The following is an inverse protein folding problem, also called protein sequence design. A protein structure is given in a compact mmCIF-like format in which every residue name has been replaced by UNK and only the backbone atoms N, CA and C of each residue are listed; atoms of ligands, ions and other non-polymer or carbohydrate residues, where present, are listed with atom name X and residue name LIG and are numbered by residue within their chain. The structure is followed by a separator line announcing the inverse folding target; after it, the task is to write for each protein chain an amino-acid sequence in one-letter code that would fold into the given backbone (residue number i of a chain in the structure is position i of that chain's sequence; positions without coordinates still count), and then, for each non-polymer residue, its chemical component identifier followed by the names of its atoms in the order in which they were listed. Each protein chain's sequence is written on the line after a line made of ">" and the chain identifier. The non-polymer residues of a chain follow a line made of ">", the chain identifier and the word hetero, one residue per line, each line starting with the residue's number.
data_IF_482025903643
#
_entry.id   IF_482025903643
#
_cell.length_a   1.000
_cell.length_b   1.000
_cell.length_c   1.000
_cell.angle_alpha   90.00
_cell.angle_beta   90.00
_cell.angle_gamma   90.00
#
_symmetry.space_group_name_H-M   'P 1'
#
loop_
_entity.id
_entity.type
_entity.pdbx_description
1 polymer ?
#
# COMPACT_ATOMS: atom_id res chain seq x y z
N UNK A 1 39.46 -77.64 -5.45
CA UNK A 1 38.55 -77.01 -6.11
C UNK A 1 37.72 -76.06 -4.83
N UNK A 2 37.93 -75.90 -3.66
CA UNK A 2 37.50 -75.01 -2.62
C UNK A 2 37.54 -73.49 -2.20
N UNK A 3 38.60 -73.52 -2.88
CA UNK A 3 39.28 -72.34 -2.59
C UNK A 3 39.07 -71.47 -4.60
N UNK A 4 38.32 -71.86 -5.02
CA UNK A 4 38.16 -71.08 -6.64
C UNK A 4 35.99 -70.81 -6.35
N UNK A 5 36.15 -71.45 -5.61
CA UNK A 5 34.42 -71.09 -4.92
C UNK A 5 34.14 -69.90 -4.01
N UNK A 6 35.26 -69.68 -3.49
CA UNK A 6 35.08 -68.45 -2.26
C UNK A 6 35.78 -67.10 -3.01
N UNK A 7 36.47 -67.00 -4.24
CA UNK A 7 36.97 -65.84 -4.41
C UNK A 7 35.71 -65.48 -5.74
N UNK A 8 34.53 -66.17 -6.28
CA UNK A 8 33.76 -66.00 -7.30
C UNK A 8 32.86 -65.18 -6.96
N UNK A 9 32.60 -65.63 -5.04
CA UNK A 9 31.19 -64.69 -4.11
C UNK A 9 31.65 -63.79 -3.62
N UNK A 10 33.28 -63.65 -3.75
CA UNK A 10 33.66 -62.07 -3.17
C UNK A 10 33.62 -60.98 -4.52
N UNK A 11 33.55 -61.35 -5.64
CA UNK A 11 33.31 -60.03 -6.89
C UNK A 11 31.77 -59.62 -6.89
N UNK A 12 30.73 -60.33 -6.52
CA UNK A 12 29.75 -59.93 -6.20
C UNK A 12 29.70 -58.67 -5.06
N UNK A 13 30.12 -58.26 -4.46
CA UNK A 13 30.42 -57.23 -3.66
C UNK A 13 31.00 -56.01 -4.38
N UNK A 14 30.09 -55.87 -5.35
CA UNK A 14 30.25 -54.35 -5.76
C UNK A 14 29.42 -53.25 -4.59
N UNK A 15 30.22 -52.31 -4.05
CA UNK A 15 29.38 -51.22 -3.30
C UNK A 15 28.60 -51.16 -4.13
N UNK A 16 27.36 -51.69 -4.10
CA UNK A 16 25.87 -51.16 -4.36
C UNK A 16 26.19 -49.93 -3.98
N UNK A 17 26.26 -48.14 -3.71
CA UNK A 17 26.05 -47.25 -3.41
C UNK A 17 24.72 -47.19 -3.66
N UNK A 18 24.13 -47.00 -2.77
CA UNK A 18 22.64 -46.71 -2.54
C UNK A 18 23.27 -45.29 -2.85
N UNK A 19 23.01 -45.02 -3.41
CA UNK A 19 22.67 -43.84 -4.34
C UNK A 19 21.28 -43.38 -3.45
N UNK A 20 21.40 -42.84 -2.14
CA UNK A 20 20.35 -42.21 -1.81
C UNK A 20 19.69 -41.07 -2.68
N UNK A 21 18.69 -41.73 -2.79
CA UNK A 21 17.98 -41.23 -4.13
C UNK A 21 17.07 -39.58 -3.11
N UNK A 22 17.99 -38.39 -2.91
CA UNK A 22 17.97 -37.63 -2.08
C UNK A 22 16.52 -37.12 -2.46
N UNK A 23 15.36 -37.39 -1.59
CA UNK A 23 13.97 -36.95 -1.83
C UNK A 23 14.16 -35.21 -2.06
N UNK A 24 13.72 -35.08 -3.00
CA UNK A 24 14.49 -33.43 -3.84
C UNK A 24 13.66 -32.76 -2.32
N UNK A 25 14.47 -31.73 -1.52
CA UNK A 25 14.05 -30.62 -1.02
C UNK A 25 14.02 -29.76 -1.18
N UNK A 26 12.49 -29.16 -1.80
CA UNK A 26 11.83 -27.85 -2.33
C UNK A 26 12.43 -26.74 -1.44
N UNK A 27 12.66 -26.63 0.03
CA UNK A 27 13.17 -25.64 0.28
C UNK A 27 14.31 -25.36 0.18
N UNK A 28 15.00 -26.38 -0.07
CA UNK A 28 16.63 -26.39 -0.41
C UNK A 28 17.10 -25.91 -1.74
N UNK A 29 15.48 -26.55 -2.13
CA UNK A 29 15.83 -26.41 -4.14
C UNK A 29 15.49 -24.72 -4.22
N UNK A 30 14.89 -24.02 -3.62
CA UNK A 30 14.64 -22.94 -3.31
C UNK A 30 15.41 -21.36 -2.37
N UNK A 31 16.21 -22.40 -1.48
CA UNK A 31 17.18 -21.68 -0.75
C UNK A 31 16.67 -21.13 0.25
N UNK A 32 15.05 -21.18 0.73
CA UNK A 32 14.49 -21.15 1.85
C UNK A 32 14.14 -21.72 3.07
N UNK A 33 13.95 -21.31 3.94
CA UNK A 33 13.43 -21.88 5.15
C UNK A 33 11.90 -22.53 5.29
N UNK A 34 11.54 -24.28 6.04
CA UNK A 34 10.39 -24.32 6.64
C UNK A 34 9.71 -22.68 6.85
N UNK A 35 8.52 -22.42 6.69
CA UNK A 35 8.03 -21.34 7.39
C UNK A 35 7.93 -20.16 6.82
N UNK A 36 8.69 -20.20 5.49
CA UNK A 36 9.04 -18.59 4.82
C UNK A 36 7.75 -18.45 4.54
N UNK A 37 7.95 -16.78 4.58
CA UNK A 37 6.64 -16.14 4.15
C UNK A 37 6.24 -16.21 2.70
N UNK A 38 4.98 -16.30 1.74
CA UNK A 38 4.59 -16.22 0.52
C UNK A 38 5.37 -14.86 -0.12
N UNK A 39 6.07 -13.90 0.12
CA UNK A 39 6.67 -13.16 0.00
C UNK A 39 8.52 -13.24 -0.46
N UNK A 40 8.79 -14.35 0.38
CA UNK A 40 9.91 -15.10 0.44
C UNK A 40 10.12 -16.13 -0.62
N UNK A 41 9.03 -16.77 -0.36
CA UNK A 41 9.04 -17.87 -1.32
C UNK A 41 8.92 -17.49 -2.62
N UNK A 42 8.08 -16.26 -2.85
CA UNK A 42 8.00 -15.37 -4.77
C UNK A 42 9.38 -14.87 -5.05
N UNK A 43 10.25 -14.13 -3.86
CA UNK A 43 11.05 -13.80 -4.58
C UNK A 43 12.24 -14.29 -4.40
N UNK A 44 12.82 -15.74 -3.95
CA UNK A 44 13.47 -16.71 -4.23
C UNK A 44 13.52 -17.38 -5.99
N UNK A 45 12.06 -17.46 -5.62
CA UNK A 45 12.10 -18.00 -7.44
C UNK A 45 12.13 -17.28 -8.46
N UNK A 46 11.72 -15.82 -8.24
CA UNK A 46 12.29 -15.02 -9.19
C UNK A 46 13.70 -15.06 -9.20
N UNK A 47 14.17 -14.88 -8.27
CA UNK A 47 16.20 -14.98 -8.26
C UNK A 47 16.55 -15.92 -8.58
N UNK A 48 15.62 -17.72 -8.57
CA UNK A 48 16.64 -18.72 -9.37
C UNK A 48 16.22 -18.71 -10.69
N UNK A 49 14.69 -18.22 -11.04
CA UNK A 49 14.33 -18.44 -12.34
C UNK A 49 14.70 -17.35 -13.35
N UNK A 50 15.48 -15.92 -12.69
CA UNK A 50 16.40 -15.78 -13.95
C UNK A 50 17.96 -15.71 -13.53
N UNK A 51 18.44 -16.29 -12.90
CA UNK A 51 19.48 -17.07 -12.69
C UNK A 51 19.77 -18.02 -13.92
N UNK A 52 19.15 -19.23 -14.19
CA UNK A 52 18.82 -20.01 -14.84
C UNK A 52 17.81 -19.74 -16.19
N UNK A 53 17.72 -18.50 -16.58
CA UNK A 53 16.85 -18.53 -17.85
C UNK A 53 17.99 -18.61 -19.26
N UNK A 54 17.19 -19.02 -20.31
CA UNK A 54 18.29 -19.41 -21.01
C UNK A 54 19.05 -18.29 -22.11
N UNK A 55 18.22 -17.19 -21.71
CA UNK A 55 18.92 -15.50 -21.93
C UNK A 55 20.03 -15.46 -21.59
N UNK A 56 20.28 -15.85 -20.55
CA UNK A 56 21.22 -15.57 -19.62
C UNK A 56 22.73 -16.22 -19.13
N UNK A 57 22.57 -17.63 -19.90
CA UNK A 57 23.26 -18.33 -19.51
C UNK A 57 24.08 -18.24 -20.81
N UNK A 58 25.40 -18.89 -21.07
CA UNK A 58 25.68 -19.01 -22.25
C UNK A 58 25.67 -20.28 -22.66
N UNK A 59 25.80 -20.50 -23.90
CA UNK A 59 24.99 -22.04 -24.80
C UNK A 59 25.95 -23.11 -24.20
N UNK A 60 27.47 -22.96 -23.48
CA UNK A 60 28.33 -24.25 -23.24
C UNK A 60 27.26 -24.72 -21.80
N UNK A 61 26.29 -24.02 -20.85
CA UNK A 61 25.79 -24.52 -19.83
C UNK A 61 24.34 -24.26 -19.60
N UNK A 62 23.42 -24.14 -21.09
CA UNK A 62 21.78 -24.10 -21.13
C UNK A 62 21.28 -25.39 -20.48
N UNK A 63 21.63 -26.50 -21.04
CA UNK A 63 21.50 -28.01 -20.07
C UNK A 63 21.41 -27.92 -18.83
N UNK A 64 22.37 -27.32 -18.55
CA UNK A 64 22.44 -27.05 -16.91
C UNK A 64 21.68 -26.15 -16.58
N UNK A 65 22.02 -25.47 -16.90
CA UNK A 65 20.32 -24.12 -16.47
C UNK A 65 19.06 -24.35 -16.01
N UNK A 66 18.90 -25.56 -17.85
CA UNK A 66 17.65 -25.77 -17.82
C UNK A 66 16.79 -26.48 -16.65
N UNK A 67 17.61 -27.52 -16.93
CA UNK A 67 17.70 -28.78 -15.46
C UNK A 67 17.32 -28.42 -14.03
N UNK A 68 18.10 -27.02 -13.94
CA UNK A 68 17.80 -26.40 -12.89
C UNK A 68 16.49 -25.06 -12.85
N UNK A 69 16.57 -24.68 -13.90
CA UNK A 69 15.33 -23.60 -14.09
C UNK A 69 14.07 -24.83 -13.94
N UNK A 70 14.01 -26.26 -14.35
CA UNK A 70 12.78 -26.71 -14.05
C UNK A 70 12.72 -27.73 -12.60
N UNK A 71 13.96 -27.87 -11.97
CA UNK A 71 13.87 -28.01 -10.31
C UNK A 71 12.98 -26.60 -9.77
N UNK A 72 13.54 -25.50 -9.98
CA UNK A 72 12.94 -24.55 -9.65
C UNK A 72 11.61 -24.25 -9.71
N UNK A 73 11.36 -24.34 -10.75
CA UNK A 73 10.11 -24.23 -10.98
C UNK A 73 8.69 -25.55 -10.22
N UNK A 74 9.19 -26.66 -10.46
CA UNK A 74 8.63 -27.51 -9.85
C UNK A 74 8.52 -27.48 -8.54
N UNK A 75 9.85 -26.86 -7.22
CA UNK A 75 9.94 -26.86 -5.97
C UNK A 75 8.87 -25.26 -5.75
N UNK A 76 8.53 -24.42 -6.79
CA UNK A 76 7.94 -23.65 -6.42
C UNK A 76 6.09 -23.67 -6.62
N UNK A 77 5.64 -24.16 -7.17
CA UNK A 77 4.70 -24.79 -7.83
C UNK A 77 3.97 -25.78 -6.39
N UNK A 78 4.94 -26.61 -5.72
CA UNK A 78 4.38 -27.72 -4.92
C UNK A 78 4.38 -26.49 -3.65
N UNK A 79 5.27 -25.74 -3.26
CA UNK A 79 5.02 -24.99 -2.27
C UNK A 79 4.74 -23.40 -2.04
N UNK A 80 3.78 -23.13 -3.35
CA UNK A 80 3.17 -22.15 -3.50
C UNK A 80 1.31 -22.29 -3.24
N UNK A 81 0.49 -23.55 -3.80
CA UNK A 81 -0.03 -24.00 -3.42
C UNK A 81 -0.37 -24.75 -1.90
N UNK A 82 -1.20 -23.96 -0.64
CA UNK A 82 -0.95 -24.45 0.49
C UNK A 82 -1.86 -25.85 0.59
N UNK A 83 -2.69 -26.53 0.01
CA UNK A 83 -2.90 -28.31 -0.04
C UNK A 83 -1.54 -28.97 -0.64
N UNK A 84 -1.30 -28.14 -1.88
CA UNK A 84 0.63 -29.45 -2.21
C UNK A 84 1.23 -28.86 -1.11
N UNK A 85 1.58 -27.87 -0.31
CA UNK A 85 2.54 -27.79 0.35
C UNK A 85 2.42 -28.57 1.53
N UNK A 86 1.26 -28.42 1.98
CA UNK A 86 0.68 -29.61 3.24
C UNK A 86 0.71 -30.90 2.46
N UNK A 87 0.61 -31.62 1.97
CA UNK A 87 0.67 -32.92 1.27
C UNK A 87 2.41 -33.36 1.27
N UNK A 88 3.00 -32.36 0.65
CA UNK A 88 4.71 -32.27 0.73
C UNK A 88 5.01 -32.26 2.00
N UNK A 89 4.87 -31.35 3.08
CA UNK A 89 5.14 -31.28 4.42
C UNK A 89 4.79 -32.41 5.17
N UNK A 90 3.90 -32.85 4.77
CA UNK A 90 3.26 -34.28 5.20
C UNK A 90 3.94 -35.54 5.43
N UNK A 91 4.34 -35.97 3.88
CA UNK A 91 5.10 -36.71 3.68
C UNK A 91 6.88 -36.30 3.79
N UNK A 92 7.22 -35.45 3.84
CA UNK A 92 8.49 -34.92 4.55
C UNK A 92 8.34 -35.47 6.19
N UNK A 93 7.53 -35.51 6.72
CA UNK A 93 7.68 -35.46 8.14
C UNK A 93 7.55 -37.30 8.27
N UNK A 94 6.81 -37.98 7.21
CA UNK A 94 6.70 -39.08 8.29
C UNK A 94 8.30 -40.12 7.26
N UNK A 95 8.89 -39.25 7.37
CA UNK A 95 10.47 -40.56 7.04
C UNK A 95 10.49 -41.32 5.65
N UNK A 96 10.18 -41.25 4.57
CA UNK A 96 10.44 -41.56 3.36
C UNK A 96 9.73 -42.81 3.00
N UNK A 97 9.03 -42.57 1.44
CA UNK A 97 8.73 -43.78 0.55
C UNK A 97 7.35 -44.13 1.23
N UNK A 98 6.15 -44.20 0.15
CA UNK A 98 5.91 -44.90 -0.44
C UNK A 98 5.71 -44.71 -2.08
N UNK A 99 5.49 -46.07 -3.11
CA UNK A 99 5.62 -46.21 -4.47
C UNK A 99 4.30 -45.88 -4.64
N UNK A 100 3.55 -44.36 -5.26
CA UNK A 100 3.27 -44.24 -6.24
C UNK A 100 3.61 -44.13 -7.49
N UNK A 101 3.31 -45.46 -7.97
CA UNK A 101 3.36 -45.56 -9.34
C UNK A 101 2.66 -45.05 -10.16
N UNK A 102 3.01 -43.65 -10.81
CA UNK A 102 2.60 -42.88 -12.23
C UNK A 102 3.48 -42.70 -12.79
N UNK A 103 4.14 -43.43 -13.69
CA UNK A 103 5.23 -43.64 -14.11
C UNK A 103 5.73 -42.01 -15.45
N UNK A 104 6.11 -41.61 -14.95
CA UNK A 104 6.83 -40.45 -16.35
C UNK A 104 8.04 -40.69 -16.62
N UNK A 105 8.78 -42.18 -17.43
CA UNK A 105 9.92 -42.08 -18.00
C UNK A 105 9.42 -42.20 -19.38
N UNK A 106 10.36 -41.33 -20.54
CA UNK A 106 10.34 -42.36 -21.82
C UNK A 106 9.61 -41.58 -22.90
N UNK A 107 9.45 -40.99 -23.34
CA UNK A 107 9.06 -40.18 -25.17
C UNK A 107 10.15 -38.93 -25.59
N UNK A 108 10.63 -40.02 -26.57
CA UNK A 108 11.52 -39.02 -27.49
C UNK A 108 10.21 -38.05 -28.52
N UNK A 109 10.69 -37.00 -28.37
CA UNK A 109 10.29 -35.96 -29.10
C UNK A 109 9.27 -34.70 -28.30
N UNK A 110 10.42 -33.33 -28.64
CA UNK A 110 9.67 -32.07 -28.49
C UNK A 110 8.96 -31.73 -27.29
N UNK A 111 9.82 -30.78 -26.68
CA UNK A 111 9.08 -29.63 -25.79
C UNK A 111 8.81 -30.16 -24.51
N UNK A 112 9.52 -29.42 -23.52
CA UNK A 112 9.16 -28.71 -22.28
C UNK A 112 7.80 -29.10 -21.32
N UNK A 113 7.24 -30.27 -21.07
CA UNK A 113 6.42 -30.69 -20.36
C UNK A 113 6.02 -31.33 -18.86
N UNK A 114 5.68 -30.75 -17.79
CA UNK A 114 5.79 -31.69 -16.89
C UNK A 114 3.82 -32.56 -16.77
N UNK A 115 4.43 -33.70 -16.54
CA UNK A 115 2.66 -34.58 -16.53
C UNK A 115 2.35 -34.81 -14.57
N UNK A 116 1.84 -33.80 -13.99
CA UNK A 116 1.57 -33.78 -12.70
C UNK A 116 0.10 -33.29 -12.65
N UNK A 117 -0.89 -35.31 -12.62
CA UNK A 117 -2.13 -34.61 -12.57
C UNK A 117 -3.11 -34.37 -13.89
N UNK A 118 -2.82 -34.11 -14.68
CA UNK A 118 -3.95 -34.43 -16.10
C UNK A 118 -3.89 -32.91 -16.69
N UNK A 119 -2.58 -32.31 -15.82
CA UNK A 119 -2.91 -30.58 -16.54
C UNK A 119 -1.42 -30.62 -16.45
N UNK A 120 -0.76 -30.21 -18.10
CA UNK A 120 0.49 -29.95 -18.83
C UNK A 120 0.96 -28.46 -18.13
N UNK A 121 1.50 -28.53 -17.21
CA UNK A 121 2.09 -26.54 -16.49
C UNK A 121 3.63 -26.97 -17.24
N UNK A 122 3.27 -25.96 -18.36
CA UNK A 122 5.15 -25.78 -18.99
C UNK A 122 5.66 -24.99 -17.88
N UNK A 123 6.83 -24.87 -17.76
CA UNK A 123 7.29 -24.35 -16.64
C UNK A 123 8.31 -22.74 -16.88
N UNK A 124 8.17 -22.68 -18.54
CA UNK A 124 8.34 -21.54 -18.78
C UNK A 124 6.37 -20.28 -18.82
N UNK A 125 5.56 -21.20 -18.61
CA UNK A 125 4.43 -20.35 -18.64
C UNK A 125 4.33 -19.95 -17.19
N UNK A 126 4.78 -20.50 -16.04
CA UNK A 126 4.60 -20.54 -14.55
C UNK A 126 5.57 -19.02 -14.80
N UNK A 127 6.74 -18.66 -15.64
CA UNK A 127 7.74 -17.90 -15.57
C UNK A 127 6.95 -16.71 -15.97
N UNK A 128 6.26 -16.86 -17.35
CA UNK A 128 5.02 -16.29 -17.79
C UNK A 128 3.92 -15.30 -17.51
N UNK A 129 3.58 -16.38 -16.63
CA UNK A 129 2.52 -15.81 -15.60
C UNK A 129 2.43 -15.02 -14.50
N UNK A 130 4.58 -14.83 -14.33
CA UNK A 130 5.05 -14.38 -12.98
C UNK A 130 5.23 -12.89 -14.29
N UNK A 131 6.58 -13.21 -14.65
CA UNK A 131 6.84 -12.07 -15.48
C UNK A 131 6.64 -11.58 -16.66
N UNK A 132 6.15 -12.47 -17.86
CA UNK A 132 5.06 -11.74 -18.74
C UNK A 132 3.76 -10.72 -18.20
N UNK A 133 3.15 -10.96 -17.17
CA UNK A 133 2.70 -9.92 -16.49
C UNK A 133 3.51 -8.60 -16.28
N UNK A 134 4.64 -8.51 -16.40
CA UNK A 134 5.36 -6.94 -16.74
C UNK A 134 5.75 -6.54 -18.01
N UNK A 135 5.19 -7.05 -18.85
CA UNK A 135 5.08 -6.97 -20.41
C UNK A 135 3.92 -6.11 -21.42
N UNK A 136 2.55 -6.41 -20.47
CA UNK A 136 1.49 -6.25 -21.35
C UNK A 136 0.62 -6.39 -20.09
N UNK A 137 -0.02 -5.52 -19.49
CA UNK A 137 -1.41 -5.48 -18.25
C UNK A 137 -0.57 -5.13 -17.17
N UNK A 138 -0.14 -4.15 -16.47
CA UNK A 138 0.33 -3.77 -15.39
C UNK A 138 -0.07 -2.55 -14.43
N UNK A 139 -1.02 -2.11 -13.45
CA UNK A 139 -0.43 -3.38 -12.49
C UNK A 139 -1.46 -3.10 -10.94
N UNK A 140 -0.91 -3.53 -9.90
CA UNK A 140 -1.16 -3.45 -8.58
C UNK A 140 -0.84 -4.84 -8.24
N UNK A 141 -0.17 -5.15 -7.02
CA UNK A 141 0.27 -4.60 -5.80
C UNK A 141 1.53 -5.38 -5.16
N UNK A 142 2.43 -4.02 -4.35
CA UNK A 142 3.33 -4.04 -3.95
C UNK A 142 4.94 -4.84 -3.88
N UNK A 143 5.70 -3.96 -3.74
CA UNK A 143 6.51 -3.73 -2.72
C UNK A 143 7.76 -4.82 -2.49
N UNK A 144 8.95 -4.41 -3.04
CA UNK A 144 10.09 -4.94 -2.98
C UNK A 144 11.55 -4.27 -3.68
N UNK A 145 11.16 -2.77 -3.40
CA UNK A 145 11.82 -2.28 -4.39
C UNK A 145 13.35 -1.33 -3.10
N UNK A 146 14.10 -2.11 -2.93
CA UNK A 146 15.40 -2.07 -2.78
C UNK A 146 16.11 -2.58 -3.30
N UNK A 147 16.39 -3.52 -4.49
CA UNK A 147 17.23 -4.46 -5.28
C UNK A 147 18.07 -3.98 -6.31
N UNK A 148 16.77 -2.83 -7.17
CA UNK A 148 16.99 -2.76 -8.69
C UNK A 148 17.29 -1.38 -9.22
N UNK A 149 18.53 -0.34 -7.97
CA UNK A 149 19.04 0.41 -8.27
C UNK A 149 20.51 0.96 -8.48
N UNK A 150 20.77 -0.24 -9.20
CA UNK A 150 22.76 -0.35 -9.36
C UNK A 150 22.77 -1.21 -10.47
N UNK A 151 22.80 -0.56 -11.65
CA UNK A 151 23.22 -0.97 -12.85
C UNK A 151 23.11 -0.24 -13.92
N UNK A 152 23.79 0.75 -14.00
CA UNK A 152 24.18 1.50 -14.84
C UNK A 152 25.29 1.01 -15.94
N UNK A 153 24.83 0.48 -17.06
CA UNK A 153 25.34 -0.15 -18.18
C UNK A 153 25.30 1.17 -19.52
N UNK A 154 26.99 1.67 -19.28
CA UNK A 154 26.73 2.64 -20.52
C UNK A 154 27.42 1.83 -21.69
N UNK A 155 27.19 1.97 -22.97
CA UNK A 155 27.59 1.92 -24.31
C UNK A 155 28.22 0.27 -24.91
N UNK A 156 27.29 0.03 -26.13
CA UNK A 156 27.79 -0.12 -27.31
C UNK A 156 27.21 -0.80 -28.26
N UNK A 157 26.96 0.05 -29.11
CA UNK A 157 26.39 0.03 -31.01
C UNK A 157 26.58 -1.13 -31.48
N UNK A 158 25.08 -0.71 -32.42
CA UNK A 158 25.21 -1.70 -33.70
C UNK A 158 24.34 -1.92 -34.52
N UNK A 159 23.58 -1.43 -35.73
CA UNK A 159 22.86 -1.67 -36.61
C UNK A 159 21.82 -1.22 -36.88
N UNK A 160 21.38 -0.66 -38.01
CA UNK A 160 19.78 0.28 -38.32
C UNK A 160 18.94 -0.78 -38.41
N UNK A 161 17.84 -0.26 -38.11
CA UNK A 161 16.60 -0.48 -38.81
C UNK A 161 15.49 0.68 -38.75
N UNK A 162 15.25 1.18 -39.54
CA UNK A 162 14.00 2.77 -39.43
C UNK A 162 12.83 1.91 -38.99
N UNK A 163 12.67 1.75 -37.61
CA UNK A 163 11.22 1.44 -37.22
C UNK A 163 10.62 2.80 -36.89
N UNK A 164 9.63 2.66 -37.47
CA UNK A 164 8.76 3.87 -37.00
C UNK A 164 8.61 4.01 -35.38
N UNK A 165 8.67 5.53 -35.10
CA UNK A 165 8.52 5.76 -33.49
C UNK A 165 7.11 5.74 -33.54
N UNK A 166 7.14 4.36 -33.50
CA UNK A 166 5.86 4.53 -32.17
C UNK A 166 5.94 5.17 -30.71
N UNK A 167 5.38 6.30 -30.69
CA UNK A 167 4.91 7.03 -29.57
C UNK A 167 4.97 6.14 -28.21
N UNK A 168 6.26 6.47 -27.85
CA UNK A 168 6.36 6.07 -25.95
C UNK A 168 5.07 5.80 -25.44
N UNK A 169 4.52 4.64 -24.78
CA UNK A 169 3.00 4.90 -24.52
C UNK A 169 3.20 5.80 -23.26
N UNK A 170 2.64 7.09 -22.84
CA UNK A 170 2.67 7.66 -21.88
C UNK A 170 2.28 7.26 -20.83
N UNK A 171 2.98 7.20 -20.08
CA UNK A 171 2.88 6.19 -18.81
C UNK A 171 1.73 7.73 -17.75
N UNK A 172 0.94 7.15 -17.48
CA UNK A 172 -0.71 7.50 -17.00
C UNK A 172 0.12 8.15 -15.60
N UNK A 173 -0.77 9.56 -15.06
CA UNK A 173 0.20 10.32 -13.63
C UNK A 173 0.12 9.47 -12.76
N UNK A 174 -0.71 8.48 -12.40
CA UNK A 174 -0.27 7.97 -10.84
C UNK A 174 0.22 6.37 -11.00
N UNK A 175 1.20 6.39 -12.32
CA UNK A 175 2.10 4.93 -12.65
C UNK A 175 2.83 4.75 -11.38
N UNK A 176 3.08 3.94 -10.78
CA UNK A 176 4.17 3.77 -9.86
C UNK A 176 3.86 4.74 -8.32
N UNK A 177 2.80 5.16 -8.25
CA UNK A 177 2.07 5.64 -6.78
C UNK A 177 1.53 4.87 -6.15
N UNK A 178 2.23 4.53 -5.05
CA UNK A 178 1.64 3.94 -3.96
C UNK A 178 0.16 3.99 -3.38
N UNK A 179 -0.62 2.73 -2.99
CA UNK A 179 -2.09 3.17 -2.89
C UNK A 179 -2.88 3.67 -3.65
N UNK A 180 -2.60 5.08 -4.57
CA UNK A 180 -3.25 5.20 -5.98
C UNK A 180 -3.27 4.20 -7.17
N UNK A 181 -4.47 3.97 -7.03
CA UNK A 181 -4.73 3.21 -8.72
C UNK A 181 -4.91 3.91 -9.97
N UNK A 182 -4.37 3.49 -11.01
CA UNK A 182 -5.03 4.22 -12.36
C UNK A 182 -5.89 3.31 -12.71
N UNK A 183 -7.09 4.16 -12.53
CA UNK A 183 -7.93 3.92 -13.46
C UNK A 183 -8.48 3.69 -14.68
N UNK A 184 -9.19 2.46 -15.58
CA UNK A 184 -9.70 2.48 -17.16
C UNK A 184 -10.86 2.21 -17.10
N UNK A 185 -11.50 2.19 -17.92
CA UNK A 185 -12.93 1.49 -18.61
C UNK A 185 -13.12 0.26 -17.74
N UNK A 186 -12.51 -0.43 -17.65
CA UNK A 186 -12.24 -2.03 -17.11
C UNK A 186 -12.23 -1.63 -15.60
N UNK A 187 -11.43 -0.67 -15.10
CA UNK A 187 -11.11 -0.92 -13.46
C UNK A 187 -12.18 -0.22 -12.93
N UNK A 188 -13.51 0.78 -13.73
CA UNK A 188 -13.89 1.98 -13.22
C UNK A 188 -14.94 1.42 -12.17
N UNK A 189 -15.41 1.83 -10.69
CA UNK A 189 -16.33 1.27 -10.42
C UNK A 189 -17.63 0.95 -11.22
N UNK A 190 -18.18 0.65 -10.90
CA UNK A 190 -19.65 -0.34 -11.70
C UNK A 190 -20.77 -0.46 -10.40
N UNK A 191 -22.37 -0.74 -11.03
CA UNK A 191 -23.18 -1.21 -9.49
C UNK A 191 -22.20 -2.34 -8.89
N UNK A 192 -21.63 -2.66 -9.14
CA UNK A 192 -21.25 -4.17 -8.01
C UNK A 192 -19.72 -4.09 -7.59
N UNK A 193 -19.19 -2.71 -7.52
CA UNK A 193 -18.17 -2.60 -7.09
C UNK A 193 -17.76 -3.24 -5.41
N UNK A 194 -17.09 -4.13 -5.32
CA UNK A 194 -16.56 -4.51 -4.51
C UNK A 194 -16.40 -3.31 -3.42
N UNK A 195 -15.97 -2.18 -3.54
CA UNK A 195 -15.50 -1.64 -2.76
C UNK A 195 -15.51 0.30 -2.99
N UNK A 196 -15.58 0.89 -2.26
CA UNK A 196 -15.89 2.48 -1.99
C UNK A 196 -14.38 3.15 -2.74
N UNK A 197 -14.96 3.96 -3.78
CA UNK A 197 -13.96 4.61 -3.79
C UNK A 197 -13.77 6.72 -4.11
N UNK A 198 -12.79 7.17 -3.53
CA UNK A 198 -12.08 8.51 -3.95
C UNK A 198 -11.45 8.43 -5.05
N UNK A 199 -12.24 8.93 -6.03
CA UNK A 199 -11.72 8.93 -7.76
C UNK A 199 -11.11 10.62 -8.12
N UNK A 200 -10.04 10.84 -8.52
CA UNK A 200 -9.45 12.10 -9.10
C UNK A 200 -9.39 12.06 -10.43
N UNK A 201 -10.22 12.88 -11.40
CA UNK A 201 -10.27 13.19 -12.99
C UNK A 201 -9.58 14.02 -13.24
N UNK A 202 -8.80 13.85 -13.97
CA UNK A 202 -7.53 14.27 -14.63
C UNK A 202 -7.18 14.65 -16.37
N UNK A 203 -6.19 15.62 -16.79
CA UNK A 203 -5.53 15.63 -18.50
C UNK A 203 -4.08 15.71 -18.15
N UNK A 204 -3.76 14.65 -18.38
CA UNK A 204 -2.23 15.05 -18.93
C UNK A 204 -1.60 16.21 -19.43
N UNK A 205 -2.64 17.02 -19.88
CA UNK A 205 -2.15 18.04 -21.10
C UNK A 205 -2.19 19.17 -19.84
N UNK A 206 -2.88 19.23 -18.49
CA UNK A 206 -2.51 20.24 -17.46
C UNK A 206 -1.83 19.96 -16.35
N UNK A 207 -0.39 20.55 -16.56
CA UNK A 207 0.83 20.24 -15.64
C UNK A 207 0.74 20.37 -13.70
N UNK A 208 -0.65 21.24 -14.01
CA UNK A 208 -0.89 21.59 -12.22
C UNK A 208 -1.56 20.14 -11.74
N UNK A 209 -1.74 18.93 -12.85
CA UNK A 209 -2.14 17.85 -12.09
C UNK A 209 -1.01 16.49 -11.30
N UNK A 210 0.29 17.32 -11.76
CA UNK A 210 1.60 16.81 -11.14
C UNK A 210 1.52 16.63 -9.53
N UNK A 211 0.69 17.89 -8.63
CA UNK A 211 0.79 18.54 -7.71
C UNK A 211 -0.15 17.73 -6.79
N UNK A 212 -0.95 16.35 -7.64
CA UNK A 212 -2.20 15.75 -6.71
C UNK A 212 -1.59 14.37 -6.33
N UNK A 213 -0.15 14.37 -6.98
CA UNK A 213 0.49 12.64 -7.00
C UNK A 213 0.41 12.37 -5.03
N UNK A 214 1.39 13.73 -4.81
CA UNK A 214 1.38 13.26 -3.47
C UNK A 214 -0.02 13.26 -2.39
N UNK A 215 -0.94 14.46 -2.79
CA UNK A 215 -2.00 14.36 -1.59
C UNK A 215 -2.46 13.47 -2.21
N UNK A 216 -2.92 12.16 -3.46
CA UNK A 216 -3.71 11.44 -3.51
C UNK A 216 -3.16 10.01 -2.53
N UNK A 217 -1.90 9.71 -2.56
CA UNK A 217 -0.68 8.94 -1.84
C UNK A 217 -1.05 9.16 -0.18
N UNK A 218 -0.80 10.19 0.00
CA UNK A 218 -1.45 10.51 1.57
C UNK A 218 -2.52 10.00 2.17
N UNK A 219 -4.01 10.69 1.12
CA UNK A 219 -5.37 10.49 1.13
C UNK A 219 -5.16 8.70 1.32
N UNK A 220 -5.29 8.24 0.16
CA UNK A 220 -5.02 6.82 0.77
C UNK A 220 -4.31 5.96 1.34
N UNK A 221 -3.15 6.13 2.09
CA UNK A 221 -2.49 5.72 3.11
C UNK A 221 -3.56 5.92 4.59
N UNK A 222 -4.19 7.50 4.76
CA UNK A 222 -5.23 7.59 5.67
C UNK A 222 -6.39 7.18 5.75
N UNK A 223 -6.85 6.66 4.51
CA UNK A 223 -8.13 5.68 4.49
C UNK A 223 -8.30 4.22 4.89
N UNK A 224 -7.08 4.09 5.16
CA UNK A 224 -6.33 2.32 5.05
C UNK A 224 -7.03 1.83 4.62
N UNK A 225 -7.74 1.71 3.42
CA UNK A 225 -8.13 1.21 2.51
C UNK A 225 -9.46 0.75 2.32
N UNK A 226 -10.15 1.19 3.85
CA UNK A 226 -11.70 1.69 3.90
C UNK A 226 -12.21 1.53 2.55
N UNK A 227 -11.83 3.08 1.96
CA UNK A 227 -12.07 3.59 0.46
C UNK A 227 -11.07 3.65 -0.45
N UNK A 228 -11.15 3.44 -1.50
CA UNK A 228 -9.87 3.07 -2.25
C UNK A 228 -9.81 4.37 -2.70
N UNK A 229 -8.51 5.00 -3.41
CA UNK A 229 -7.99 6.21 -3.95
C UNK A 229 -7.60 5.96 -5.18
N UNK A 230 -8.12 6.42 -6.62
CA UNK A 230 -8.15 6.35 -7.93
C UNK A 230 -7.83 7.44 -8.40
N UNK A 231 -7.29 7.37 -9.90
CA UNK A 231 -7.06 8.82 -10.64
C UNK A 231 -7.67 7.98 -12.06
N UNK A 232 -8.55 8.59 -12.78
CA UNK A 232 -8.83 8.38 -14.13
C UNK A 232 -8.23 9.76 -15.35
N UNK A 233 -8.21 9.34 -16.39
CA UNK A 233 -7.27 9.68 -17.52
C UNK A 233 -8.39 10.11 -18.38
N UNK A 234 -8.87 11.28 -18.32
CA UNK A 234 -10.27 12.47 -18.96
C UNK A 234 -9.53 12.32 -20.41
N UNK A 235 -8.32 12.69 -21.01
CA UNK A 235 -8.18 12.54 -22.36
C UNK A 235 -7.78 11.04 -23.07
N UNK A 236 -7.71 10.10 -22.25
CA UNK A 236 -8.11 8.56 -22.79
C UNK A 236 -9.37 8.03 -22.25
N UNK A 237 -9.70 8.43 -21.86
CA UNK A 237 -11.56 8.16 -21.50
C UNK A 237 -12.51 9.04 -21.22
N UNK A 238 -12.68 9.89 -21.99
CA UNK A 238 -13.52 10.96 -21.96
C UNK A 238 -14.69 10.23 -21.56
N UNK A 239 -15.41 9.51 -22.27
CA UNK A 239 -16.87 9.07 -22.22
C UNK A 239 -17.13 8.82 -20.97
N UNK A 240 -15.96 8.00 -20.08
CA UNK A 240 -16.41 7.89 -18.90
C UNK A 240 -16.50 9.16 -17.74
N UNK A 241 -15.91 9.87 -18.09
CA UNK A 241 -15.71 11.14 -16.92
C UNK A 241 -17.22 11.60 -17.50
N UNK A 242 -17.54 12.14 -19.12
CA UNK A 242 -18.93 12.81 -19.03
C UNK A 242 -20.13 11.74 -18.39
N UNK A 243 -20.00 10.43 -18.77
CA UNK A 243 -21.02 9.84 -18.02
C UNK A 243 -21.08 10.04 -16.88
N UNK A 244 -20.09 10.41 -16.13
CA UNK A 244 -20.55 10.30 -14.62
C UNK A 244 -20.37 11.85 -14.12
N UNK A 245 -21.17 13.04 -15.00
CA UNK A 245 -21.30 14.16 -14.89
C UNK A 245 -20.05 15.13 -14.66
N UNK A 246 -18.50 14.64 -15.26
CA UNK A 246 -17.69 15.70 -14.92
C UNK A 246 -17.29 16.56 -16.26
N UNK A 247 -17.20 17.42 -16.16
CA UNK A 247 -17.15 18.29 -17.06
C UNK A 247 -15.34 18.54 -17.43
N UNK A 248 -15.38 18.23 -18.76
CA UNK A 248 -14.00 18.38 -19.04
C UNK A 248 -13.07 19.50 -19.13
N UNK A 249 -13.68 20.77 -19.33
CA UNK A 249 -13.04 22.06 -19.40
C UNK A 249 -12.73 22.48 -17.78
N UNK A 250 -13.16 21.83 -16.77
CA UNK A 250 -12.71 22.33 -15.30
C UNK A 250 -12.22 21.51 -14.43
N UNK A 251 -11.46 20.50 -14.68
CA UNK A 251 -10.88 19.24 -14.59
C UNK A 251 -9.29 20.31 -13.94
N UNK A 252 -9.42 19.77 -12.50
CA UNK A 252 -9.30 18.56 -11.90
C UNK A 252 -10.54 18.62 -11.46
N UNK A 253 -11.22 17.05 -11.26
CA UNK A 253 -12.25 17.09 -10.44
C UNK A 253 -12.27 15.88 -9.73
N UNK A 254 -13.14 15.98 -8.69
CA UNK A 254 -12.92 14.81 -7.71
C UNK A 254 -14.48 13.85 -7.59
N UNK A 255 -14.60 12.72 -7.32
CA UNK A 255 -15.71 12.03 -6.70
C UNK A 255 -15.71 11.22 -6.17
N UNK A 256 -16.62 10.68 -5.47
CA UNK A 256 -17.15 9.78 -4.56
C UNK A 256 -18.02 8.62 -5.48
N UNK A 257 -17.69 7.36 -5.41
CA UNK A 257 -18.40 6.40 -6.30
C UNK A 257 -18.44 5.16 -5.06
N UNK A 258 -19.85 4.47 -5.40
CA UNK A 258 -19.99 3.64 -4.71
C UNK A 258 -21.35 2.99 -5.35
N UNK A 259 -21.57 1.87 -5.92
CA UNK A 259 -22.95 1.27 -5.76
C UNK A 259 -23.46 1.67 -7.45
N UNK A 260 -22.40 1.99 -8.04
CA UNK A 260 -22.89 2.88 -9.39
C UNK A 260 -23.35 4.19 -9.40
N UNK A 261 -23.36 4.95 -8.15
CA UNK A 261 -23.50 6.22 -8.18
C UNK A 261 -22.16 6.81 -7.78
N UNK A 262 -22.57 8.46 -8.69
CA UNK A 262 -20.88 9.30 -8.33
C UNK A 262 -21.65 10.52 -7.75
N UNK A 263 -20.89 10.59 -6.80
CA UNK A 263 -21.27 12.06 -6.15
C UNK A 263 -19.99 13.19 -6.40
N UNK A 264 -19.65 14.03 -7.41
CA UNK A 264 -18.75 15.03 -7.19
C UNK A 264 -18.55 16.02 -6.30
N UNK A 265 -17.48 16.40 -6.09
CA UNK A 265 -16.74 17.33 -4.89
C UNK A 265 -17.20 18.77 -5.29
N UNK A 266 -17.56 19.89 -4.86
CA UNK A 266 -17.94 21.00 -4.99
C UNK A 266 -17.61 22.26 -4.69
N UNK A 267 -16.40 21.94 -3.69
CA UNK A 267 -15.99 22.92 -3.12
C UNK A 267 -13.86 23.39 -3.52
N UNK A 268 -13.33 24.26 -3.29
CA UNK A 268 -12.05 24.02 -3.48
C UNK A 268 -11.06 22.29 -2.97
N UNK A 269 -10.80 22.40 -3.96
CA UNK A 269 -10.15 20.61 -3.21
C UNK A 269 -8.84 21.11 -2.49
N UNK A 270 -8.38 20.45 -1.43
CA UNK A 270 -7.59 20.27 -0.40
C UNK A 270 -7.11 18.87 -0.08
N UNK A 271 -6.21 18.57 0.73
CA UNK A 271 -5.58 17.37 1.07
C UNK A 271 -6.89 16.76 2.10
N UNK A 272 -7.17 18.01 3.04
CA UNK A 272 -7.61 18.06 3.89
C UNK A 272 -9.42 17.92 3.46
N UNK A 273 -9.37 18.47 2.81
CA UNK A 273 -11.55 18.45 2.31
C UNK A 273 -11.62 17.26 1.38
N UNK A 274 -10.85 16.53 0.70
CA UNK A 274 -11.11 15.25 -0.24
C UNK A 274 -11.14 13.91 0.80
N UNK A 275 -9.95 14.08 1.94
CA UNK A 275 -10.24 12.96 2.79
C UNK A 275 -11.31 13.24 3.89
N UNK A 276 -11.80 14.05 4.14
CA UNK A 276 -12.96 14.89 4.41
C UNK A 276 -14.41 14.02 3.35
N UNK A 277 -14.32 14.35 2.54
CA UNK A 277 -15.36 14.20 1.99
C UNK A 277 -15.58 12.90 1.61
N UNK A 278 -14.34 12.01 1.53
CA UNK A 278 -14.37 10.61 1.39
C UNK A 278 -14.68 9.91 2.59
N UNK A 279 -14.80 10.78 4.03
CA UNK A 279 -14.63 10.11 4.86
C UNK A 279 -16.39 10.39 5.64
N UNK A 280 -16.46 11.05 4.91
CA UNK A 280 -18.15 11.66 5.32
C UNK A 280 -19.22 10.73 4.50
N UNK A 281 -18.47 10.44 3.16
CA UNK A 281 -19.71 9.72 1.93
C UNK A 281 -19.51 8.33 2.49
N UNK A 282 -18.08 7.69 2.99
CA UNK A 282 -17.81 6.42 3.87
C UNK A 282 -19.21 6.52 5.29
N UNK A 283 -18.88 7.35 6.30
CA UNK A 283 -19.77 7.86 7.28
C UNK A 283 -20.89 7.46 7.36
N UNK A 284 -21.47 8.01 6.52
CA UNK A 284 -23.35 7.92 6.04
C UNK A 284 -24.12 6.63 6.10
N UNK A 285 -23.07 5.56 5.88
CA UNK A 285 -23.27 3.97 6.01
C UNK A 285 -23.36 3.32 7.06
N UNK A 286 -22.21 3.58 7.74
CA UNK A 286 -21.89 3.19 9.25
C UNK A 286 -22.09 3.87 9.77
N UNK A 287 -23.31 3.90 10.90
CA UNK A 287 -23.06 4.77 12.69
C UNK A 287 -22.09 4.42 13.33
N UNK A 288 -20.99 4.58 12.62
CA UNK A 288 -19.36 4.80 13.76
C UNK A 288 -19.15 6.36 13.74
N UNK A 289 -18.59 6.72 15.16
CA UNK A 289 -18.09 7.62 15.68
C UNK A 289 -17.28 8.30 14.87
N UNK A 290 -16.80 9.66 14.98
CA UNK A 290 -15.83 10.22 14.86
C UNK A 290 -14.47 9.97 15.28
N UNK A 291 -14.91 9.23 16.28
CA UNK A 291 -13.49 8.50 16.68
C UNK A 291 -12.62 7.68 15.81
N UNK A 292 -12.80 7.16 14.74
CA UNK A 292 -12.12 6.64 13.30
C UNK A 292 -11.91 7.47 12.39
N UNK A 293 -11.73 8.70 12.91
CA UNK A 293 -11.00 9.95 12.14
C UNK A 293 -10.26 10.03 12.77
N UNK A 294 -9.31 9.26 13.32
CA UNK A 294 -7.62 9.62 14.05
C UNK A 294 -6.97 9.69 12.91
N UNK A 295 -6.67 11.30 12.54
CA UNK A 295 -5.91 11.95 11.63
C UNK A 295 -4.57 11.63 11.92
N UNK A 296 -3.91 10.57 11.82
CA UNK A 296 -2.49 10.47 11.93
C UNK A 296 -1.66 11.60 11.93
N UNK A 297 -2.35 12.59 11.65
CA UNK A 297 -1.72 13.88 11.31
C UNK A 297 -2.29 15.35 11.92
N UNK A 298 -2.69 14.99 13.24
CA UNK A 298 -3.21 16.02 13.79
C UNK A 298 -2.36 17.22 14.15
N UNK A 299 -1.22 17.18 14.39
CA UNK A 299 0.41 17.95 14.32
C UNK A 299 0.14 18.57 13.25
N UNK A 300 0.49 17.52 11.76
CA UNK A 300 0.13 18.47 10.36
C UNK A 300 -0.72 19.56 10.31
N UNK A 301 -1.83 19.22 10.77
CA UNK A 301 -3.33 20.21 10.40
C UNK A 301 -3.19 21.52 11.23
N UNK A 302 -2.25 21.05 12.69
CA UNK A 302 -1.67 22.42 13.14
C UNK A 302 -0.19 23.03 13.27
N UNK A 303 0.02 22.57 11.88
CA UNK A 303 1.32 23.26 10.92
C UNK A 303 2.33 23.21 12.60
N UNK A 304 2.49 22.20 13.38
CA UNK A 304 3.84 21.73 14.60
C UNK A 304 4.62 20.57 14.08
N UNK A 305 5.71 20.91 15.01
CA UNK A 305 6.44 19.50 14.73
C UNK A 305 7.50 20.03 13.67
N UNK A 306 8.58 18.80 12.98
CA UNK A 306 9.31 18.64 12.28
C UNK A 306 9.22 19.18 10.93
N UNK A 307 7.78 18.98 10.63
CA UNK A 307 6.94 19.06 9.02
C UNK A 307 6.63 20.60 9.44
N UNK A 308 6.57 21.45 10.31
CA UNK A 308 5.95 22.74 10.15
C UNK A 308 6.60 23.54 9.02
N UNK A 309 5.72 24.22 8.45
CA UNK A 309 6.02 25.10 7.44
C UNK A 309 5.96 26.61 8.44
N UNK A 310 7.12 27.07 8.41
CA UNK A 310 7.42 28.57 9.01
C UNK A 310 6.63 29.32 8.26
N UNK A 311 6.40 29.33 7.18
CA UNK A 311 5.37 30.66 6.52
C UNK A 311 3.91 30.99 6.40
N UNK A 312 3.49 29.30 6.89
CA UNK A 312 2.06 29.37 7.11
C UNK A 312 1.34 29.62 8.72
N UNK A 313 1.09 30.73 8.71
CA UNK A 313 0.15 31.50 10.21
C UNK A 313 -1.48 31.40 9.38
N UNK A 314 -1.59 30.21 10.46
CA UNK A 314 -3.10 29.77 11.03
C UNK A 314 -3.05 29.68 12.30
N UNK A 315 -4.63 29.86 12.54
CA UNK A 315 -4.89 29.43 14.19
C UNK A 315 -5.60 28.27 13.81
N UNK A 316 -5.05 27.03 15.01
CA UNK A 316 -5.50 25.62 15.45
C UNK A 316 -6.09 25.83 16.25
N UNK A 317 -7.13 25.32 16.56
CA UNK A 317 -8.23 25.27 18.01
C UNK A 317 -8.00 23.55 18.32
N UNK A 318 -7.51 23.04 18.87
CA UNK A 318 -7.35 21.59 19.57
C UNK A 318 -8.06 21.15 20.50
N UNK A 319 -9.29 21.09 20.18
CA UNK A 319 -10.32 20.19 21.55
C UNK A 319 -9.66 18.92 22.42
N UNK A 320 -9.57 19.42 23.58
CA UNK A 320 -8.61 18.10 24.42
C UNK A 320 -9.83 17.42 25.17
N UNK A 321 -10.26 16.11 24.73
CA UNK A 321 -11.73 15.55 24.77
C UNK A 321 -11.20 14.85 26.01
N UNK A 322 -12.12 14.03 26.76
CA UNK A 322 -12.22 13.15 27.80
C UNK A 322 -12.26 11.88 26.97
N UNK A 323 -10.85 10.82 27.79
CA UNK A 323 -10.87 9.67 27.16
C UNK A 323 -12.14 8.43 27.63
N UNK A 324 -12.88 8.82 28.41
CA UNK A 324 -14.53 8.21 28.65
C UNK A 324 -14.99 8.20 27.40
N UNK A 325 -15.68 7.29 26.57
CA UNK A 325 -15.88 7.18 25.34
C UNK A 325 -17.59 8.01 25.12
N UNK A 326 -17.97 7.81 25.85
CA UNK A 326 -19.49 8.81 26.15
C UNK A 326 -19.30 9.73 26.19
N UNK A 327 -18.50 10.55 26.92
CA UNK A 327 -18.30 11.66 27.12
C UNK A 327 -17.31 12.51 25.92
N UNK A 328 -16.18 11.80 25.25
CA UNK A 328 -15.76 12.07 24.51
C UNK A 328 -16.79 11.93 23.05
N UNK A 329 -17.49 11.39 23.13
CA UNK A 329 -18.73 11.87 21.67
C UNK A 329 -19.54 13.12 22.10
N UNK A 330 -19.75 12.83 23.12
CA UNK A 330 -20.61 14.15 23.44
C UNK A 330 -20.12 15.48 23.33
N UNK A 331 -18.75 15.62 23.38
CA UNK A 331 -17.47 16.41 23.24
C UNK A 331 -17.27 17.09 21.95
N UNK A 332 -16.86 15.75 21.09
CA UNK A 332 -17.08 15.70 19.90
C UNK A 332 -17.98 16.08 19.05
N UNK A 333 -19.38 15.71 19.21
CA UNK A 333 -20.41 16.63 18.55
C UNK A 333 -20.47 18.12 18.66
N UNK A 334 -20.28 18.61 20.29
CA UNK A 334 -20.32 19.90 20.11
C UNK A 334 -19.19 20.46 19.23
N UNK A 335 -18.11 19.82 19.43
CA UNK A 335 -16.82 20.68 19.03
C UNK A 335 -16.88 20.44 16.93
N UNK A 336 -17.51 19.89 16.65
CA UNK A 336 -18.19 19.69 15.17
C UNK A 336 -19.31 20.62 15.09
N UNK A 337 -20.23 20.86 15.43
CA UNK A 337 -21.01 21.91 15.81
C UNK A 337 -20.35 23.52 15.51
N UNK A 338 -19.72 23.85 16.44
CA UNK A 338 -18.63 24.72 16.48
C UNK A 338 -17.92 25.12 15.43
N UNK A 339 -17.23 23.54 14.69
CA UNK A 339 -16.48 23.99 13.62
C UNK A 339 -17.11 24.17 12.04
N UNK A 340 -18.33 23.79 12.28
CA UNK A 340 -19.15 23.69 11.20
C UNK A 340 -19.84 25.45 11.17
N UNK A 341 -19.77 26.29 12.36
CA UNK A 341 -20.02 27.56 11.83
C UNK A 341 -19.07 28.05 11.93
N UNK A 342 -17.84 28.05 12.48
CA UNK A 342 -16.38 28.90 11.65
C UNK A 342 -15.88 28.29 10.24
N UNK A 343 -16.35 26.73 9.81
CA UNK A 343 -15.91 26.46 8.63
C UNK A 343 -15.81 27.94 7.35
N UNK A 344 -16.99 28.14 7.07
CA UNK A 344 -17.00 29.46 5.94
C UNK A 344 -16.32 30.68 6.52
N UNK A 345 -15.43 30.81 6.00
CA UNK A 345 -14.64 31.73 5.70
C UNK A 345 -13.40 32.16 6.63
N UNK A 346 -13.01 31.47 7.70
CA UNK A 346 -11.60 31.57 8.60
C UNK A 346 -10.48 30.93 8.46
N UNK A 347 -9.61 31.50 8.48
CA UNK A 347 -8.28 30.51 8.16
C UNK A 347 -8.04 29.67 9.77
N UNK A 348 -9.44 29.23 10.06
CA UNK A 348 -8.94 28.26 11.59
C UNK A 348 -8.63 26.74 11.04
N UNK A 349 -7.66 26.40 11.54
CA UNK A 349 -7.95 25.00 11.71
C UNK A 349 -8.01 24.11 13.02
N UNK A 350 -8.92 22.81 12.99
CA UNK A 350 -9.35 22.17 14.15
C UNK A 350 -9.01 21.27 14.52
N UNK A 351 -8.61 20.60 15.39
CA UNK A 351 -8.34 19.32 15.54
C UNK A 351 -8.45 18.54 17.03
N UNK A 352 -8.41 17.87 17.74
CA UNK A 352 -8.64 16.97 18.69
C UNK A 352 -8.14 16.28 19.35
N UNK A 353 -7.97 15.79 20.28
CA UNK A 353 -6.46 15.76 21.38
C UNK A 353 -6.85 14.64 22.35
N UNK A 354 -6.94 13.25 22.44
CA UNK A 354 -7.06 12.51 23.65
C UNK A 354 -6.25 13.14 24.93
N UNK A 355 -6.99 12.96 26.14
CA UNK A 355 -6.36 13.64 27.11
C UNK A 355 -5.22 12.71 27.37
N UNK A 356 -5.70 11.50 27.66
CA UNK A 356 -4.57 10.34 28.39
C UNK A 356 -3.21 10.42 27.84
N UNK A 357 -3.32 10.11 26.40
CA UNK A 357 -1.99 9.72 25.25
C UNK A 357 -1.46 10.96 25.39
N UNK A 358 -1.83 11.96 25.89
CA UNK A 358 -1.12 13.62 26.06
C UNK A 358 -0.90 14.48 27.09
N UNK A 359 -1.44 13.54 27.96
CA UNK A 359 -1.36 14.55 29.45
C UNK A 359 0.22 15.12 29.81
N UNK A 360 1.00 14.31 29.79
CA UNK A 360 2.25 14.63 29.65
C UNK A 360 2.96 15.95 29.11
N UNK A 361 2.57 16.18 27.72
CA UNK A 361 1.91 17.31 27.06
C UNK A 361 1.50 18.47 27.44
N UNK A 362 0.37 18.37 27.82
CA UNK A 362 -0.37 19.23 28.57
C UNK A 362 -0.56 19.70 29.46
N UNK A 363 0.32 18.88 30.94
CA UNK A 363 0.66 19.66 31.55
C UNK A 363 2.32 20.33 31.67
N UNK A 364 3.05 20.35 30.88
CA UNK A 364 3.86 21.17 29.90
C UNK A 364 3.81 22.53 29.71
N UNK A 365 2.33 22.58 29.32
CA UNK A 365 1.66 23.81 28.81
C UNK A 365 0.71 24.14 29.86
N UNK A 366 0.89 24.14 30.84
CA UNK A 366 0.01 24.28 32.59
C UNK A 366 -0.88 23.70 32.70
N UNK A 367 -1.43 23.09 31.84
CA UNK A 367 -2.91 21.99 32.14
C UNK A 367 -2.64 21.80 33.67
N UNK A 368 -3.51 22.22 34.58
CA UNK A 368 -3.37 22.40 36.45
C UNK A 368 -4.30 21.36 36.89
N UNK A 369 -5.73 20.81 35.74
CA UNK A 369 -6.88 20.14 35.54
C UNK A 369 -7.19 18.75 34.87
N UNK A 370 -6.83 17.98 34.90
CA UNK A 370 -7.22 16.49 34.36
C UNK A 370 -8.72 16.02 34.39
N UNK A 371 -9.30 16.43 35.19
CA UNK A 371 -11.25 16.37 35.23
C UNK A 371 -11.55 17.02 34.29
N UNK A 372 -10.86 18.07 33.58
CA UNK A 372 -12.00 19.17 32.67
C UNK A 372 -11.04 19.02 31.31
N UNK A 373 -12.16 19.34 30.40
CA UNK A 373 -11.82 19.32 29.18
C UNK A 373 -11.18 20.92 28.88
N UNK A 374 -10.56 20.78 27.89
CA UNK A 374 -9.73 21.79 27.39
C UNK A 374 -9.51 22.42 25.86
N UNK A 375 -9.55 23.39 25.91
CA UNK A 375 -9.00 23.53 24.38
C UNK A 375 -7.85 24.25 24.29
N UNK A 376 -6.80 23.81 23.29
CA UNK A 376 -5.66 24.53 22.90
C UNK A 376 -5.74 25.14 21.81
N UNK A 377 -5.19 26.46 21.89
CA UNK A 377 -5.26 27.53 20.88
C UNK A 377 -3.69 27.36 20.45
N UNK A 378 -3.58 27.03 19.01
CA UNK A 378 -2.09 27.42 18.30
C UNK A 378 -2.19 28.41 17.30
N UNK A 379 -1.13 28.78 17.35
CA UNK A 379 -0.66 30.16 16.35
C UNK A 379 1.15 30.18 16.15
N UNK A 380 1.35 29.91 15.07
CA UNK A 380 2.52 29.94 14.29
C UNK A 380 2.66 31.46 13.70
N UNK A 381 3.36 32.29 14.28
CA UNK A 381 3.73 33.85 14.12
C UNK A 381 5.06 33.77 13.64
N UNK A 382 5.82 34.94 12.69
CA UNK A 382 6.73 34.66 12.47
C UNK A 382 7.69 33.51 12.95
N UNK A 383 7.36 32.63 12.90
CA UNK A 383 7.99 31.13 12.63
C UNK A 383 8.35 30.95 13.93
N UNK A 384 8.06 31.34 15.28
CA UNK A 384 7.29 31.31 16.69
C UNK A 384 5.90 30.41 16.70
N UNK A 385 6.04 29.21 17.49
CA UNK A 385 4.93 28.87 18.03
C UNK A 385 4.66 29.54 19.62
N UNK A 386 3.39 30.21 18.78
CA UNK A 386 2.41 30.81 20.73
C UNK A 386 1.51 29.53 20.61
N UNK A 387 0.95 29.55 22.05
CA UNK A 387 -0.36 29.01 22.72
C UNK A 387 -0.89 29.74 23.49
N UNK A 388 -2.02 28.90 23.62
CA UNK A 388 -2.99 29.19 24.75
C UNK A 388 -3.61 27.97 25.10
N UNK A 389 -3.77 27.59 26.51
CA UNK A 389 -4.84 26.36 26.99
C UNK A 389 -5.75 27.23 28.06
N UNK A 390 -6.93 26.75 27.85
CA UNK A 390 -8.11 27.19 28.10
C UNK A 390 -8.87 25.96 29.14
N UNK A 391 -9.22 25.97 30.26
CA UNK A 391 -10.36 25.05 31.09
C UNK A 391 -11.20 25.09 30.75
N UNK A 392 -12.04 24.20 30.77
CA UNK A 392 -13.72 24.45 29.60
C UNK A 392 -14.53 22.94 30.93
N UNK A 393 -15.12 23.38 31.60
CA UNK A 393 -15.50 22.84 33.17
C UNK A 393 -17.03 22.32 32.38
N UNK A 394 -17.60 23.26 31.75
CA UNK A 394 -18.88 22.82 30.76
C UNK A 394 -19.05 22.58 29.35
N UNK A 395 -17.73 22.50 28.54
CA UNK A 395 -18.01 21.97 27.28
C UNK A 395 -18.96 22.57 26.45
N UNK A 396 -18.75 23.81 26.38
CA UNK A 396 -20.48 23.92 25.77
C UNK A 396 -20.35 24.84 24.71
N UNK A 397 -20.71 24.94 23.54
CA UNK A 397 -21.06 25.58 22.01
C UNK A 397 -20.77 27.06 22.22
N UNK A 398 -21.26 27.99 23.17
CA UNK A 398 -21.38 28.79 23.67
C UNK A 398 -19.47 29.79 24.61
N UNK A 399 -19.29 28.57 25.35
CA UNK A 399 -17.87 28.73 25.48
C UNK A 399 -16.89 28.84 24.45
N UNK A 400 -16.51 27.72 23.42
CA UNK A 400 -15.91 27.52 22.82
C UNK A 400 -16.28 28.56 21.50
N UNK A 401 -17.42 29.14 21.24
CA UNK A 401 -17.53 30.03 19.97
C UNK A 401 -16.98 31.36 20.48
N UNK A 402 -17.12 31.60 21.77
CA UNK A 402 -16.41 33.52 22.49
C UNK A 402 -15.62 32.63 22.57
N UNK A 403 -14.41 31.64 22.64
CA UNK A 403 -13.42 31.81 22.78
C UNK A 403 -12.76 31.90 21.61
N UNK A 404 -12.97 31.34 20.61
CA UNK A 404 -12.56 31.27 18.66
C UNK A 404 -13.04 32.71 18.81
N UNK A 405 -13.92 33.17 18.47
CA UNK A 405 -14.23 34.89 18.31
C UNK A 405 -13.10 35.65 18.69
N UNK A 406 -12.85 35.63 20.27
CA UNK A 406 -11.51 36.00 20.67
C UNK A 406 -10.41 36.29 20.41
N UNK A 407 -10.03 35.04 19.70
CA UNK A 407 -8.87 34.59 19.23
C UNK A 407 -8.72 35.34 17.46
N UNK A 408 -9.96 35.04 16.94
CA UNK A 408 -9.71 35.17 15.49
C UNK A 408 -9.75 37.10 15.53
N UNK A 409 -10.35 37.61 16.71
CA UNK A 409 -10.33 39.02 16.97
C UNK A 409 -8.93 39.81 17.34
N UNK A 410 -7.80 38.59 17.64
CA UNK A 410 -6.77 38.86 18.16
C UNK A 410 -6.84 39.58 19.81
N UNK A 411 -7.87 39.56 20.18
CA UNK A 411 -8.18 39.95 21.79
C UNK A 411 -7.58 39.43 22.91
N UNK A 412 -7.40 38.14 22.55
CA UNK A 412 -6.39 37.03 23.20
C UNK A 412 -5.13 37.14 23.11
N UNK A 413 -4.10 37.39 23.95
CA UNK A 413 -2.65 37.14 23.87
C UNK A 413 -2.36 35.57 23.98
N UNK A 414 -1.53 34.98 22.62
CA UNK A 414 -0.42 33.86 22.81
C UNK A 414 0.61 33.97 23.31
N UNK A 415 0.98 32.97 24.45
CA UNK A 415 2.01 32.77 25.07
C UNK A 415 3.22 32.40 24.08
N UNK A 416 4.65 32.61 24.22
CA UNK A 416 5.70 31.70 23.62
C UNK A 416 5.47 30.34 24.33
N UNK A 417 5.55 29.27 23.30
CA UNK A 417 5.54 28.05 23.63
C UNK A 417 7.14 27.52 24.35
N UNK A 418 7.23 26.71 25.59
CA UNK A 418 8.25 26.59 26.37
C UNK A 418 9.01 25.22 25.96
N UNK A 419 8.27 24.87 24.58
CA UNK A 419 8.60 23.45 24.36
C UNK A 419 8.52 23.27 23.06
N UNK A 420 8.99 22.16 22.30
CA UNK A 420 8.30 22.17 20.69
C UNK A 420 7.10 21.41 21.09
N UNK A 421 6.16 21.32 20.85
CA UNK A 421 4.65 20.75 20.64
C UNK A 421 4.81 19.82 19.58
N UNK A 422 4.59 18.63 20.01
CA UNK A 422 4.59 17.34 19.57
C UNK A 422 3.35 16.12 19.81
N UNK A 423 2.68 16.13 19.28
CA UNK A 423 1.51 15.47 19.73
C UNK A 423 1.23 14.01 19.58
N UNK A 424 1.27 13.21 20.57
CA UNK A 424 1.10 11.56 20.54
C UNK A 424 0.20 10.83 19.43
N UNK A 425 0.90 10.37 18.19
CA UNK A 425 -0.48 9.53 17.29
C UNK A 425 -0.64 8.12 17.98
N UNK A 426 -1.77 7.74 18.43
CA UNK A 426 -2.42 6.67 18.72
C UNK A 426 -3.20 6.17 17.61
#
# INVERSE_FOLDING_TARGET
>A
MLFLCILVLLSCLSPFTLSIQSTKDYYAILGVKKGCSDNELKKAYRTLALKYHPDKVEEKDRDVAEKKFVEVAEAYEVLSDPKKKEEYDQMRAFGGGQKGNGGFGGGKGSAFSFNTGGMKINPFAIFEKMFGKSGQSGGRRSDDSNIFQEFQFGGVDGSGQQRQRQAKPQSSLYDKIPNVVTLSRKKFPSKNAKHEWLIHFYSMNDKKNAQWKKTMATISSDLGGKVKVGGLNCDKYPSVCRQNKVDLKSLPAFGYAWNGEMKLYKGDPGEYELLQFAAENHKNRFRETLEKLNYKNQAKICNTGTDANPTKSSICAIFVVSDDEKQQMKQLKIAEKVWKTFKRGSKLNFAYLPRKSNDKLLRKLGSSDAQHPSMLILRVQKGRLRYRLYSLPNFDEKSLTDILEACIGGEVPLHKSPIAINFHQE
#
